data_IF_010401632988
#
_entry.id   IF_010401632988
#
_cell.length_a   1.000
_cell.length_b   1.000
_cell.length_c   1.000
_cell.angle_alpha   90.00
_cell.angle_beta   90.00
_cell.angle_gamma   90.00
#
_symmetry.space_group_name_H-M   'P 1'
#
loop_
_entity.id
_entity.type
_entity.pdbx_description
1 polymer ?
#
# COMPACT_ATOMS: atom_id res chain seq x y z
N UNK A 1 -20.97 -1.07 -16.57
CA UNK A 1 -20.84 -2.16 -17.35
C UNK A 1 -20.14 -3.82 -16.80
N UNK A 2 -20.35 -4.69 -16.41
CA UNK A 2 -19.80 -5.55 -16.27
C UNK A 2 -18.72 -6.22 -17.41
N UNK A 3 -19.34 -5.98 -18.77
CA UNK A 3 -18.46 -6.61 -19.76
C UNK A 3 -17.11 -5.89 -19.76
N UNK A 4 -17.03 -4.63 -19.57
CA UNK A 4 -16.15 -3.18 -19.66
C UNK A 4 -15.19 -3.53 -18.26
N UNK A 5 -15.85 -4.07 -17.12
CA UNK A 5 -15.00 -5.06 -16.12
C UNK A 5 -13.81 -5.72 -15.92
N UNK A 6 -14.66 -6.99 -17.16
CA UNK A 6 -14.00 -8.07 -17.16
C UNK A 6 -13.20 -7.80 -18.52
N UNK A 7 -13.34 -6.81 -19.91
CA UNK A 7 -11.92 -6.80 -20.37
C UNK A 7 -10.67 -5.87 -19.58
N UNK A 8 -10.88 -5.24 -18.65
CA UNK A 8 -9.63 -4.77 -17.86
C UNK A 8 -8.83 -5.61 -17.45
N UNK A 9 -9.83 -6.21 -16.35
CA UNK A 9 -9.27 -7.40 -15.48
C UNK A 9 -8.52 -8.89 -16.98
N UNK A 10 -9.08 -8.96 -18.02
CA UNK A 10 -8.30 -9.96 -18.71
C UNK A 10 -7.01 -9.01 -19.96
N UNK A 11 -6.62 -7.51 -19.56
CA UNK A 11 -5.58 -7.15 -19.98
C UNK A 11 -4.57 -7.06 -19.01
N UNK A 12 -4.92 -7.30 -18.17
CA UNK A 12 -3.54 -7.82 -17.32
C UNK A 12 -2.62 -8.94 -17.59
N UNK A 13 -3.61 -9.73 -17.84
CA UNK A 13 -2.86 -11.13 -18.10
C UNK A 13 -1.87 -10.97 -19.24
N UNK A 14 -2.35 -9.70 -20.69
CA UNK A 14 -1.54 -10.20 -21.49
C UNK A 14 0.03 -8.90 -20.81
N UNK A 15 -0.40 -7.91 -20.51
CA UNK A 15 0.71 -7.23 -19.74
C UNK A 15 1.80 -7.86 -18.99
N UNK A 16 1.17 -9.10 -18.36
CA UNK A 16 2.21 -9.79 -17.35
C UNK A 16 3.03 -10.83 -18.18
N UNK A 17 2.13 -11.55 -19.46
CA UNK A 17 2.68 -12.63 -20.27
C UNK A 17 3.51 -11.94 -21.07
N UNK A 18 3.64 -10.55 -21.77
CA UNK A 18 4.81 -10.06 -22.42
C UNK A 18 6.16 -9.27 -21.43
N UNK A 19 6.16 -9.12 -20.18
CA UNK A 19 7.03 -9.30 -19.78
C UNK A 19 8.08 -10.21 -19.83
N UNK A 20 9.01 -9.78 -19.77
CA UNK A 20 10.19 -10.87 -19.54
C UNK A 20 10.58 -10.80 -18.73
N UNK A 21 11.16 -12.35 -18.15
CA UNK A 21 11.19 -12.91 -16.71
C UNK A 21 12.83 -12.10 -16.73
N UNK A 22 12.55 -11.16 -15.27
CA UNK A 22 14.21 -10.98 -14.62
C UNK A 22 14.99 -11.55 -13.36
N UNK A 23 15.84 -11.81 -14.18
CA UNK A 23 16.86 -12.64 -13.13
C UNK A 23 16.90 -11.87 -11.87
N UNK A 24 16.67 -12.28 -10.69
CA UNK A 24 17.48 -11.94 -9.20
C UNK A 24 18.21 -12.34 -9.12
N UNK A 25 19.30 -11.48 -9.44
CA UNK A 25 20.79 -11.61 -8.80
C UNK A 25 20.92 -11.56 -7.63
N UNK A 26 20.94 -10.80 -7.08
CA UNK A 26 20.94 -11.25 -5.45
C UNK A 26 19.02 -10.51 -4.66
N UNK A 27 18.91 -11.27 -3.52
CA UNK A 27 17.72 -10.99 -3.14
C UNK A 27 17.98 -10.14 -2.01
N UNK A 28 17.12 -9.38 -1.62
CA UNK A 28 17.31 -8.72 -0.35
C UNK A 28 16.30 -9.10 0.32
N UNK A 29 16.77 -8.82 1.89
CA UNK A 29 15.68 -9.21 3.23
C UNK A 29 15.89 -7.98 3.84
N UNK A 30 15.10 -8.14 5.12
CA UNK A 30 15.39 -6.63 5.79
C UNK A 30 16.67 -7.20 6.60
N UNK A 31 17.13 -5.59 6.79
CA UNK A 31 18.50 -5.51 7.57
C UNK A 31 19.39 -5.84 6.51
N UNK A 32 19.13 -6.08 5.26
CA UNK A 32 20.78 -6.48 4.07
C UNK A 32 21.15 -4.87 4.19
N UNK A 33 22.40 -4.59 3.71
CA UNK A 33 23.54 -3.69 3.50
C UNK A 33 23.62 -3.69 2.16
N UNK A 34 23.69 -2.66 1.51
CA UNK A 34 24.10 -2.50 0.40
C UNK A 34 24.66 -1.49 -0.08
N UNK A 35 26.33 -1.48 -0.02
CA UNK A 35 27.51 -0.38 -0.04
C UNK A 35 26.66 0.13 1.62
N UNK A 36 26.51 1.57 1.48
CA UNK A 36 26.04 2.36 2.98
C UNK A 36 24.53 2.28 2.82
N UNK A 37 23.87 1.52 1.72
CA UNK A 37 22.76 1.19 2.49
C UNK A 37 21.96 0.62 3.44
N UNK A 38 20.85 0.70 3.87
CA UNK A 38 20.57 -0.43 5.27
C UNK A 38 18.89 -0.76 4.11
N UNK A 39 18.81 -2.09 4.27
CA UNK A 39 17.35 -2.38 3.61
C UNK A 39 16.63 -2.32 4.68
N UNK A 40 15.54 -2.02 5.26
CA UNK A 40 14.30 -1.96 5.71
C UNK A 40 12.79 -2.58 5.17
N UNK A 41 12.28 -3.77 5.45
CA UNK A 41 11.08 -4.06 4.85
C UNK A 41 10.11 -4.05 5.46
N UNK A 42 9.34 -2.98 4.27
CA UNK A 42 8.29 -2.12 4.50
C UNK A 42 6.68 -2.84 3.90
N UNK A 43 6.15 -4.11 3.70
CA UNK A 43 5.58 -4.95 3.39
C UNK A 43 3.96 -4.29 3.68
N UNK A 44 3.10 -4.58 2.61
CA UNK A 44 1.85 -3.55 2.65
C UNK A 44 1.14 -3.17 2.16
N UNK A 45 1.76 -1.97 1.21
CA UNK A 45 1.21 -0.90 0.25
C UNK A 45 1.81 -1.90 -1.06
N UNK A 46 2.81 -2.72 -1.10
CA UNK A 46 2.66 -4.17 -1.91
C UNK A 46 3.67 -5.03 -1.22
N UNK A 47 3.93 -6.48 -1.17
CA UNK A 47 4.36 -7.72 -1.07
C UNK A 47 5.84 -7.51 -0.39
N UNK A 48 6.46 -7.17 -1.50
CA UNK A 48 8.06 -6.54 -1.50
C UNK A 48 8.10 -5.49 -1.49
N UNK A 49 7.44 -4.36 -0.64
CA UNK A 49 8.11 -3.06 -0.50
C UNK A 49 9.39 -3.00 0.60
N UNK A 50 10.14 -2.18 0.05
CA UNK A 50 11.27 -1.82 1.15
C UNK A 50 11.33 -0.39 0.90
N UNK A 51 12.32 0.17 1.99
CA UNK A 51 12.82 1.11 2.05
C UNK A 51 14.25 1.22 2.26
N UNK A 52 15.06 2.14 1.94
CA UNK A 52 16.36 2.01 1.91
C UNK A 52 16.98 3.48 2.55
N UNK A 53 17.55 2.94 3.52
CA UNK A 53 18.22 3.99 4.52
C UNK A 53 19.50 4.20 4.27
N UNK A 54 20.30 5.37 4.39
CA UNK A 54 21.43 5.51 4.33
C UNK A 54 21.39 7.48 4.92
N UNK A 55 22.78 7.50 5.85
CA UNK A 55 22.64 8.77 6.82
C UNK A 55 21.68 8.93 7.78
N UNK A 56 21.17 10.17 7.34
CA UNK A 56 20.37 10.50 7.79
C UNK A 56 18.83 10.62 6.78
N UNK A 57 18.79 9.97 5.27
CA UNK A 57 17.57 9.97 4.67
C UNK A 57 17.33 8.54 4.63
N UNK A 58 15.73 8.28 4.42
CA UNK A 58 15.36 7.05 4.08
C UNK A 58 14.64 7.27 2.62
N UNK A 59 14.75 6.59 1.40
CA UNK A 59 13.65 6.18 0.25
C UNK A 59 12.78 5.32 0.75
N UNK A 60 11.36 5.98 0.69
CA UNK A 60 10.06 5.28 0.97
C UNK A 60 9.39 4.44 0.08
N UNK A 61 10.32 4.69 -1.26
CA UNK A 61 9.36 4.45 -2.03
C UNK A 61 7.67 5.08 -2.25
N UNK A 62 6.84 3.80 -2.73
CA UNK A 62 5.41 4.03 -2.18
C UNK A 62 4.70 4.15 -0.50
N UNK A 63 5.75 3.82 -0.18
CA UNK A 63 5.24 3.24 1.38
C UNK A 63 4.83 4.71 2.50
N UNK A 64 5.47 5.61 2.06
CA UNK A 64 4.96 7.22 2.90
C UNK A 64 5.26 7.99 1.61
N UNK A 65 4.03 8.52 1.50
CA UNK A 65 3.76 9.91 0.59
C UNK A 65 3.40 10.97 1.17
N UNK A 66 3.45 12.59 0.57
CA UNK A 66 3.70 13.41 1.41
C UNK A 66 2.10 13.61 1.31
N UNK A 67 1.30 13.97 -0.21
CA UNK A 67 0.11 14.54 -0.11
C UNK A 67 -1.13 13.58 -0.23
N UNK A 68 -0.65 12.23 -0.39
CA UNK A 68 -1.61 11.56 -0.74
C UNK A 68 -1.10 9.92 0.46
N UNK A 69 -2.08 9.74 0.92
CA UNK A 69 -2.36 7.89 1.77
C UNK A 69 -2.00 6.94 0.19
N UNK A 70 -1.07 6.10 0.63
CA UNK A 70 -0.68 4.65 -0.14
C UNK A 70 -1.94 3.93 0.30
N UNK A 71 -2.53 3.77 -0.84
CA UNK A 71 -3.59 2.37 -0.29
C UNK A 71 -2.71 0.85 0.09
N UNK A 72 -3.38 -0.03 1.06
CA UNK A 72 -2.51 -1.50 1.51
C UNK A 72 -3.17 -2.26 0.28
N UNK A 73 -2.42 -3.46 -0.02
CA UNK A 73 -2.30 -4.47 -0.99
C UNK A 73 -3.72 -5.10 -0.50
N UNK A 74 -4.53 -5.54 -1.29
CA UNK A 74 -5.93 -6.96 -0.74
C UNK A 74 -5.53 -8.30 -1.06
N UNK A 75 -5.98 -9.08 -0.59
CA UNK A 75 -6.12 -10.24 -0.96
C UNK A 75 -6.63 -10.78 -2.48
N UNK A 76 -7.77 -9.94 -2.98
CA UNK A 76 -8.49 -9.71 -4.51
C UNK A 76 -7.33 -9.78 -5.20
N UNK A 77 -6.12 -9.35 -4.85
CA UNK A 77 -5.33 -8.55 -6.22
C UNK A 77 -4.44 -9.91 -6.22
N UNK A 78 -4.37 -10.65 -5.52
CA UNK A 78 -3.31 -11.58 -5.54
C UNK A 78 -4.09 -13.19 -6.50
N UNK A 79 -3.59 -13.50 -7.24
CA UNK A 79 -4.28 -14.75 -7.93
C UNK A 79 -3.78 -16.06 -7.06
N UNK A 80 -4.12 -17.01 -6.96
CA UNK A 80 -3.08 -18.19 -5.84
C UNK A 80 -1.75 -19.09 -6.67
N UNK A 81 -2.06 -18.58 -8.30
CA UNK A 81 -0.75 -18.71 -8.65
C UNK A 81 0.24 -17.83 -8.07
N UNK A 82 0.17 -16.57 -8.21
CA UNK A 82 1.30 -15.40 -7.59
C UNK A 82 1.54 -15.51 -6.24
N UNK A 83 1.01 -16.54 -5.41
CA UNK A 83 1.08 -16.37 -3.81
C UNK A 83 2.10 -17.66 -4.00
N UNK A 84 2.07 -19.08 -5.02
CA UNK A 84 2.23 -20.21 -5.07
C UNK A 84 4.43 -19.75 -5.35
N UNK A 85 4.11 -18.77 -6.35
CA UNK A 85 5.62 -18.38 -6.76
C UNK A 85 6.57 -17.25 -5.85
N UNK A 86 5.28 -16.37 -5.12
CA UNK A 86 6.12 -15.81 -3.89
C UNK A 86 6.44 -16.07 -2.74
N UNK A 87 5.97 -17.51 -2.37
CA UNK A 87 6.18 -17.96 -0.93
C UNK A 87 7.37 -18.77 -0.92
N UNK A 88 8.48 -18.77 -0.78
CA UNK A 88 9.53 -19.12 -0.37
C UNK A 88 9.24 -19.69 0.81
N UNK A 89 9.09 -20.66 0.77
CA UNK A 89 8.37 -22.00 2.26
C UNK A 89 8.74 -21.21 3.91
N UNK A 90 9.32 -19.91 4.07
CA UNK A 90 9.30 -19.74 5.83
C UNK A 90 8.30 -18.43 6.10
N UNK A 91 7.56 -17.53 5.04
CA UNK A 91 6.79 -16.54 5.58
C UNK A 91 5.31 -16.92 5.19
N UNK A 92 4.74 -16.62 6.31
CA UNK A 92 3.17 -17.02 6.17
C UNK A 92 2.54 -15.67 4.94
N UNK A 93 1.76 -15.60 4.29
CA UNK A 93 1.04 -14.85 3.56
C UNK A 93 0.81 -13.66 4.23
N UNK A 94 -0.22 -13.26 5.16
CA UNK A 94 -0.71 -12.78 6.19
C UNK A 94 0.68 -11.53 6.39
N UNK A 95 1.67 -11.93 6.51
CA UNK A 95 2.90 -10.93 6.60
C UNK A 95 3.43 -10.39 5.34
N UNK A 96 2.83 -10.18 4.33
CA UNK A 96 3.00 -9.48 3.19
C UNK A 96 2.30 -8.52 2.64
N UNK A 97 1.03 -8.95 3.16
CA UNK A 97 -0.39 -7.43 2.70
C UNK A 97 -1.19 -7.68 3.79
N UNK A 98 -2.08 -6.80 3.32
CA UNK A 98 -3.14 -6.18 3.91
C UNK A 98 -2.91 -5.08 4.79
N UNK A 99 -3.78 -4.13 5.23
CA UNK A 99 -3.89 -2.98 6.33
C UNK A 99 -3.30 -2.64 7.56
N UNK A 100 -3.54 -4.44 8.24
CA UNK A 100 -2.79 -4.54 9.46
C UNK A 100 -1.31 -4.53 9.01
N UNK A 101 -0.78 -5.28 8.03
CA UNK A 101 0.68 -4.92 7.84
C UNK A 101 1.18 -4.44 7.46
N UNK A 102 0.24 -3.37 6.55
CA UNK A 102 0.98 -1.61 6.22
C UNK A 102 1.06 -0.98 7.30
N UNK A 103 -0.08 -1.33 8.67
CA UNK A 103 -0.12 -0.02 9.43
C UNK A 103 1.46 -0.52 10.96
N UNK A 104 2.17 -1.77 10.66
CA UNK A 104 2.67 -2.34 11.47
C UNK A 104 3.93 -1.45 10.80
N UNK A 105 4.10 -2.00 9.33
CA UNK A 105 5.13 -1.38 8.31
C UNK A 105 5.57 0.75 8.58
N UNK A 106 4.64 0.95 8.79
CA UNK A 106 4.18 2.78 8.99
C UNK A 106 4.79 3.05 10.45
N UNK A 107 4.41 1.89 11.56
CA UNK A 107 5.18 2.07 12.82
C UNK A 107 6.56 2.24 12.62
N UNK A 108 6.87 1.19 12.09
CA UNK A 108 8.32 1.12 12.06
C UNK A 108 9.18 2.82 11.44
N UNK A 109 8.70 2.97 10.65
CA UNK A 109 8.67 4.02 10.07
C UNK A 109 8.90 5.17 10.86
N UNK A 110 7.65 5.62 11.37
CA UNK A 110 6.96 6.37 12.33
C UNK A 110 8.12 6.33 13.76
N UNK A 111 8.86 5.66 13.82
CA UNK A 111 9.62 5.34 15.09
C UNK A 111 11.54 5.64 14.73
N UNK A 112 11.54 6.12 14.06
CA UNK A 112 13.19 6.25 13.43
C UNK A 112 13.06 7.99 14.06
N UNK A 113 14.89 8.44 14.05
CA UNK A 113 14.70 9.60 14.64
C UNK A 113 14.26 10.82 13.83
N UNK A 114 13.58 11.63 14.45
CA UNK A 114 12.77 12.57 14.03
C UNK A 114 13.45 13.77 12.83
N UNK A 115 14.97 13.58 13.18
CA UNK A 115 15.80 14.10 11.92
C UNK A 115 15.72 13.87 10.95
N UNK A 116 15.31 12.28 10.37
CA UNK A 116 15.46 11.79 9.72
C UNK A 116 14.57 12.16 8.41
N UNK A 117 15.07 12.68 7.13
CA UNK A 117 14.30 13.06 6.18
C UNK A 117 14.06 11.62 5.06
N UNK A 118 12.36 11.52 5.04
CA UNK A 118 11.98 10.62 4.47
C UNK A 118 11.92 11.79 2.80
N UNK A 119 12.64 10.29 1.39
CA UNK A 119 11.87 10.70 0.11
C UNK A 119 11.40 9.82 -0.81
N UNK A 120 10.01 10.05 -0.47
CA UNK A 120 9.26 9.64 -1.53
C UNK A 120 9.33 9.33 -3.16
N UNK A 121 8.64 7.90 -3.67
CA UNK A 121 8.72 7.33 -5.04
C UNK A 121 8.02 8.76 -5.85
N UNK A 122 6.64 9.28 -5.22
CA UNK A 122 5.75 10.21 -5.89
C UNK A 122 5.50 11.46 -5.17
N UNK A 123 5.47 12.63 -5.62
CA UNK A 123 5.34 14.17 -5.46
C UNK A 123 6.18 14.74 -4.30
N UNK A 124 7.33 14.05 -4.54
CA UNK A 124 9.02 15.04 -4.02
C UNK A 124 8.44 16.27 -4.63
N UNK A 125 8.57 16.02 -6.04
CA UNK A 125 8.62 17.55 -6.62
C UNK A 125 7.30 17.47 -7.23
N UNK A 126 6.42 18.68 -6.36
CA UNK A 126 4.94 19.32 -7.19
C UNK A 126 4.88 20.32 -6.94
N UNK A 127 4.19 21.20 -7.69
CA UNK A 127 3.98 22.77 -7.77
C UNK A 127 4.90 23.31 -7.74
N UNK A 128 6.01 23.20 -8.12
CA UNK A 128 7.50 23.94 -7.89
C UNK A 128 8.39 23.70 -6.85
N UNK A 129 7.79 22.91 -6.13
CA UNK A 129 7.95 22.79 -4.31
C UNK A 129 9.43 21.39 -4.41
N UNK A 130 10.05 21.09 -3.38
CA UNK A 130 10.63 20.05 -3.00
C UNK A 130 9.70 19.36 -1.71
N UNK A 131 9.23 18.47 -1.46
CA UNK A 131 8.39 18.16 -0.51
C UNK A 131 8.88 17.11 0.27
N UNK A 132 9.93 17.59 0.56
CA UNK A 132 10.22 16.49 2.15
C UNK A 132 9.53 16.11 2.96
N UNK A 133 9.62 14.99 3.77
CA UNK A 133 8.94 14.60 4.80
C UNK A 133 9.71 13.79 5.87
N UNK A 134 9.36 14.17 6.69
CA UNK A 134 9.40 13.52 8.37
C UNK A 134 9.03 12.14 8.60
N UNK A 135 9.10 11.34 9.89
CA UNK A 135 8.67 10.11 10.00
C UNK A 135 7.24 10.37 10.59
N UNK A 136 6.85 11.51 11.27
CA UNK A 136 5.45 11.72 11.51
C UNK A 136 4.52 11.44 10.23
N UNK A 137 4.79 12.33 9.17
CA UNK A 137 4.09 11.86 8.05
C UNK A 137 3.46 10.48 8.03
N UNK A 138 4.28 9.18 8.65
CA UNK A 138 4.08 7.69 8.76
C UNK A 138 2.88 7.65 9.74
N UNK A 139 2.82 8.29 11.06
CA UNK A 139 1.74 8.20 12.16
C UNK A 139 0.46 9.40 11.62
N UNK A 140 0.94 10.03 10.68
CA UNK A 140 -0.53 10.57 9.90
C UNK A 140 -0.88 9.49 9.09
N UNK A 141 -0.35 8.52 8.31
CA UNK A 141 -1.23 8.22 7.46
C UNK A 141 -2.21 7.13 8.51
N UNK A 142 -1.11 6.13 9.43
CA UNK A 142 -1.62 5.63 10.29
C UNK A 142 -2.87 5.60 11.16
N UNK A 143 -2.95 7.41 11.67
CA UNK A 143 -4.49 7.64 12.49
C UNK A 143 -5.35 8.07 10.81
N UNK A 144 -4.73 8.32 9.75
CA UNK A 144 -6.16 8.73 8.43
C UNK A 144 -6.70 6.84 8.21
N UNK A 145 -5.81 5.81 8.45
CA UNK A 145 -6.71 4.53 8.74
C UNK A 145 -7.28 4.35 9.17
N UNK A 146 -6.89 4.42 10.79
CA UNK A 146 -7.85 4.30 12.14
C UNK A 146 -8.75 5.26 11.87
N UNK A 147 -8.70 6.43 11.79
CA UNK A 147 -10.26 7.19 11.25
C UNK A 147 -11.41 6.80 10.41
N UNK A 148 -10.70 6.01 9.18
CA UNK A 148 -11.44 5.42 8.14
C UNK A 148 -12.08 4.29 8.86
N UNK A 149 -11.49 3.12 9.11
CA UNK A 149 -12.04 2.08 10.16
C UNK A 149 -13.37 2.53 10.49
N UNK A 150 -13.16 3.42 11.73
CA UNK A 150 -13.85 4.35 12.33
C UNK A 150 -15.15 4.13 11.84
N UNK A 151 -15.09 5.17 10.73
CA UNK A 151 -16.30 5.77 9.94
C UNK A 151 -16.50 4.60 9.21
N UNK A 152 -15.84 3.37 8.90
CA UNK A 152 -16.67 2.13 7.64
C UNK A 152 -17.64 1.29 9.02
N UNK A 153 -16.99 1.37 10.06
CA UNK A 153 -17.89 0.47 11.19
C UNK A 153 -19.21 1.65 11.53
N UNK A 154 -19.05 3.04 11.44
CA UNK A 154 -20.33 3.64 11.47
C UNK A 154 -21.36 3.40 10.49
N UNK A 155 -20.78 3.39 9.06
CA UNK A 155 -21.90 2.79 8.05
C UNK A 155 -22.14 1.57 8.31
N UNK A 156 -21.28 0.58 8.86
CA UNK A 156 -21.46 -1.00 8.61
C UNK A 156 -23.05 -1.44 9.64
N UNK A 157 -22.58 -0.31 10.58
CA UNK A 157 -23.72 -0.17 12.17
C UNK A 157 -24.92 0.00 11.50
N UNK A 158 -24.99 1.16 11.24
CA UNK A 158 -26.77 2.07 10.53
C UNK A 158 -27.06 1.13 9.37
N UNK A 159 -27.05 -0.13 8.92
CA UNK A 159 -27.88 -0.58 8.14
C UNK A 159 -27.04 -1.79 7.64
N UNK A 160 -27.61 -2.94 6.76
CA UNK A 160 -27.25 -3.39 5.87
C UNK A 160 -26.16 -2.41 4.67
N UNK A 161 -25.29 -3.07 4.00
CA UNK A 161 -24.50 -2.71 2.95
C UNK A 161 -24.06 -2.85 2.35
N UNK A 162 -23.91 -2.59 0.73
CA UNK A 162 -23.11 -3.03 -0.25
C UNK A 162 -21.63 -2.15 -0.24
N UNK A 163 -20.81 -2.74 -1.08
CA UNK A 163 -19.65 -2.44 -0.97
C UNK A 163 -19.35 -1.26 -1.77
N UNK A 164 -20.63 -1.15 -2.66
CA UNK A 164 -20.92 0.68 -3.58
C UNK A 164 -21.38 1.35 -2.34
N UNK A 165 -22.70 1.42 -1.55
CA UNK A 165 -23.29 2.01 -0.56
C UNK A 165 -21.61 2.04 0.68
N UNK A 166 -21.01 0.96 1.02
CA UNK A 166 -19.90 1.91 1.71
C UNK A 166 -18.84 2.55 1.60
N UNK A 167 -18.47 2.17 0.40
CA UNK A 167 -17.35 2.92 -0.65
C UNK A 167 -18.11 4.76 -0.74
N UNK A 168 -19.14 4.50 -1.35
CA UNK A 168 -20.12 5.96 -1.05
C UNK A 168 -20.07 6.61 0.18
N UNK A 169 -20.47 5.80 1.33
CA UNK A 169 -20.39 6.58 3.20
C UNK A 169 -19.23 7.05 3.04
N UNK A 170 -17.89 6.59 2.59
CA UNK A 170 -16.68 7.10 3.11
C UNK A 170 -15.75 7.99 2.03
N UNK A 171 -16.24 8.15 0.68
CA UNK A 171 -15.43 8.84 0.14
C UNK A 171 -16.69 9.94 -0.49
N UNK A 172 -15.96 11.16 -0.89
CA UNK A 172 -16.57 12.19 -1.36
C UNK A 172 -17.15 11.59 -2.94
N UNK A 173 -18.33 12.80 -3.39
CA UNK A 173 -18.59 11.77 -4.73
C UNK A 173 -17.62 12.62 -5.97
N UNK A 174 -16.69 13.61 -5.24
CA UNK A 174 -15.88 14.04 -6.26
C UNK A 174 -14.49 13.01 -6.42
N UNK A 175 -14.22 12.09 -5.23
CA UNK A 175 -13.14 11.20 -5.82
C UNK A 175 -13.64 9.60 -5.82
N UNK A 176 -14.87 9.46 -7.04
CA UNK A 176 -15.81 8.52 -6.99
C UNK A 176 -15.55 8.47 -8.31
N UNK A 177 -14.98 9.55 -9.30
CA UNK A 177 -14.63 9.76 -10.42
C UNK A 177 -13.75 9.08 -11.33
N UNK A 178 -14.14 8.26 -12.19
CA UNK A 178 -12.77 7.56 -13.20
C UNK A 178 -12.10 6.67 -12.90
N UNK A 179 -10.81 6.74 -12.71
CA UNK A 179 -9.57 5.85 -12.38
C UNK A 179 -9.91 5.46 -10.71
N UNK A 180 -10.07 6.53 -10.09
CA UNK A 180 -10.32 6.89 -8.84
C UNK A 180 -11.09 5.88 -8.00
N UNK A 181 -12.39 5.82 -8.60
CA UNK A 181 -13.18 4.75 -7.96
C UNK A 181 -12.57 3.62 -7.61
N UNK A 182 -11.93 2.74 -8.48
CA UNK A 182 -11.27 1.66 -8.38
C UNK A 182 -10.05 1.48 -7.49
N UNK A 183 -9.35 2.38 -7.23
CA UNK A 183 -8.63 3.27 -5.68
C UNK A 183 -9.32 2.90 -4.59
N UNK A 184 -10.53 3.51 -4.80
CA UNK A 184 -11.19 3.98 -3.60
C UNK A 184 -12.38 2.39 -3.37
N UNK A 185 -12.68 1.90 -3.85
CA UNK A 185 -13.54 0.08 -4.26
C UNK A 185 -12.23 -0.74 -3.12
N UNK A 186 -10.95 -0.36 -3.86
CA UNK A 186 -9.58 -1.42 -3.36
C UNK A 186 -9.59 -1.24 -1.71
N UNK A 187 -9.07 0.27 -1.80
CA UNK A 187 -9.09 0.50 -0.16
C UNK A 187 -10.14 0.23 0.79
N UNK A 188 -11.46 0.64 0.51
CA UNK A 188 -13.06 -0.31 1.64
C UNK A 188 -12.45 -1.67 1.46
N UNK A 189 -12.20 -2.15 0.70
CA UNK A 189 -11.87 -4.07 0.59
C UNK A 189 -10.52 -3.72 1.66
N UNK A 190 -9.78 -3.65 0.94
CA UNK A 190 -8.89 -3.58 2.32
C UNK A 190 -8.71 -3.21 3.75
N UNK A 191 -9.71 -2.35 4.14
CA UNK A 191 -10.50 -1.97 5.17
C UNK A 191 -11.25 -3.18 5.99
N UNK A 192 -12.44 -3.59 5.25
CA UNK A 192 -12.93 -4.88 5.26
C UNK A 192 -11.82 -6.16 5.94
N UNK A 193 -11.52 -6.50 4.94
CA UNK A 193 -10.41 -7.58 5.21
C UNK A 193 -9.69 -6.96 6.54
N UNK A 194 -9.68 -6.31 6.65
CA UNK A 194 -8.55 -6.13 7.83
C UNK A 194 -9.49 -6.09 9.85
N UNK A 195 -10.88 -5.94 9.15
CA UNK A 195 -11.82 -5.79 10.24
C UNK A 195 -12.56 -7.59 10.50
N UNK A 196 -12.21 -8.62 9.22
CA UNK A 196 -12.32 -9.82 9.26
C UNK A 196 -11.87 -11.02 9.75
N UNK A 197 -9.92 -9.91 9.91
CA UNK A 197 -9.31 -10.86 10.76
C UNK A 197 -8.81 -10.33 12.06
#
# INVERSE_FOLDING_TARGET
DKNDFDKRLNCDDEYYRKRKETEVVVPLSDGTTIGDMKVIATPGHSPDQICLSIDDVIFTGDHVLPEITPHPTTKMVFKESFYKSLLRKEMGLESLYGLGVYMKSLGLISQVDSDIILLPAHRLYNRGRVNTIGPSRAKDIVEHHVRRLSKLLEVIEAKESSLEDLTRGIFSRGKLLGTNLMAALSEVVAHLEFLED
#
